data_IF_095823462553
#
_entry.id   IF_095823462553
#
_cell.length_a   1.000
_cell.length_b   1.000
_cell.length_c   1.000
_cell.angle_alpha   90.00
_cell.angle_beta   90.00
_cell.angle_gamma   90.00
#
_symmetry.space_group_name_H-M   'P 1'
#
loop_
_entity.id
_entity.type
_entity.pdbx_description
1 polymer ?
#
# COMPACT_ATOMS: atom_id res chain seq x y z
N UNK A 1 60.86 -5.24 3.31
CA UNK A 1 59.67 -5.98 3.97
C UNK A 1 57.94 -5.43 4.06
N UNK A 2 57.62 -6.47 3.56
CA UNK A 2 56.38 -6.63 3.75
C UNK A 2 55.93 -6.79 5.26
N UNK A 3 55.30 -6.57 5.98
CA UNK A 3 54.90 -6.49 7.70
C UNK A 3 53.92 -7.24 7.85
N UNK A 4 53.93 -8.11 8.15
CA UNK A 4 53.23 -9.91 7.87
C UNK A 4 52.19 -9.41 8.89
N UNK A 5 50.56 -9.79 8.39
CA UNK A 5 49.45 -9.53 9.52
C UNK A 5 49.43 -10.02 10.43
N UNK A 6 49.69 -10.05 11.50
CA UNK A 6 48.92 -10.84 13.02
C UNK A 6 47.69 -11.68 12.73
N UNK A 7 47.68 -13.19 13.03
CA UNK A 7 46.55 -13.83 12.78
C UNK A 7 45.18 -13.40 13.79
N UNK A 8 45.48 -12.75 14.62
CA UNK A 8 44.64 -12.43 15.90
C UNK A 8 43.60 -11.15 14.53
N UNK A 9 45.09 -10.41 14.48
CA UNK A 9 43.78 -9.06 13.88
C UNK A 9 43.39 -8.92 12.48
N UNK A 10 43.91 -10.15 11.81
CA UNK A 10 43.27 -10.90 10.24
C UNK A 10 42.10 -11.62 10.81
N UNK A 11 42.16 -12.46 12.21
CA UNK A 11 40.48 -12.80 12.51
C UNK A 11 39.34 -12.08 12.76
N UNK A 12 39.88 -10.88 13.73
CA UNK A 12 38.90 -9.97 14.17
C UNK A 12 38.56 -9.04 12.93
N UNK A 13 39.41 -8.57 12.13
CA UNK A 13 38.85 -7.87 11.04
C UNK A 13 37.81 -8.78 9.89
N UNK A 14 38.34 -10.01 9.85
CA UNK A 14 37.25 -10.67 9.35
C UNK A 14 35.58 -10.89 9.89
N UNK A 15 35.82 -10.71 10.72
CA UNK A 15 34.70 -10.88 11.67
C UNK A 15 33.98 -9.26 11.38
N UNK A 16 34.02 -8.33 11.26
CA UNK A 16 33.50 -7.26 10.92
C UNK A 16 32.74 -7.22 9.88
N UNK A 17 33.52 -7.22 8.15
CA UNK A 17 32.16 -7.84 7.33
C UNK A 17 31.40 -8.88 7.18
N UNK A 18 31.69 -9.73 8.50
CA UNK A 18 30.51 -10.78 8.45
C UNK A 18 29.17 -10.31 8.83
N UNK A 19 29.89 -9.37 10.37
CA UNK A 19 28.75 -9.40 11.09
C UNK A 19 27.95 -7.58 10.39
N UNK A 20 28.58 -7.20 9.71
CA UNK A 20 27.94 -5.84 8.29
C UNK A 20 26.78 -6.66 7.56
N UNK A 21 27.25 -7.85 6.92
CA UNK A 21 26.77 -8.89 6.11
C UNK A 21 25.73 -8.83 7.10
N UNK A 22 25.72 -9.82 7.62
CA UNK A 22 24.45 -10.48 8.59
C UNK A 22 23.54 -9.52 8.99
N UNK A 23 23.82 -8.10 9.47
CA UNK A 23 23.11 -6.51 9.84
C UNK A 23 22.23 -6.13 8.90
N UNK A 24 22.82 -6.02 7.19
CA UNK A 24 22.29 -5.41 5.99
C UNK A 24 21.45 -6.44 5.31
N UNK A 25 21.51 -7.61 5.41
CA UNK A 25 20.72 -9.07 5.31
C UNK A 25 19.25 -8.64 5.93
N UNK A 26 19.34 -8.35 7.80
CA UNK A 26 18.46 -8.49 8.36
C UNK A 26 17.66 -7.02 7.67
N UNK A 27 18.26 -5.86 7.44
CA UNK A 27 17.75 -4.67 7.16
C UNK A 27 16.95 -4.84 5.73
N UNK A 28 17.41 -5.67 4.76
CA UNK A 28 16.56 -6.38 3.65
C UNK A 28 15.61 -6.89 3.78
N UNK A 29 15.77 -7.99 4.93
CA UNK A 29 14.40 -8.76 4.92
C UNK A 29 13.21 -7.76 5.60
N UNK A 30 13.34 -6.64 6.48
CA UNK A 30 12.54 -5.99 6.95
C UNK A 30 12.02 -5.49 5.89
N UNK A 31 12.77 -4.24 4.68
CA UNK A 31 12.34 -3.66 3.58
C UNK A 31 11.49 -4.38 3.04
N UNK A 32 11.72 -5.43 2.93
CA UNK A 32 11.22 -6.73 2.16
C UNK A 32 9.94 -6.98 2.33
N UNK A 33 9.76 -7.07 3.30
CA UNK A 33 8.45 -7.94 4.37
C UNK A 33 7.32 -6.15 4.20
N UNK A 34 7.91 -4.91 4.64
CA UNK A 34 7.28 -3.52 4.27
C UNK A 34 6.62 -3.57 3.08
N UNK A 35 7.68 -4.10 2.09
CA UNK A 35 6.95 -3.71 0.34
C UNK A 35 5.89 -4.68 0.16
N UNK A 36 6.09 -6.02 0.56
CA UNK A 36 4.81 -6.90 -0.07
C UNK A 36 3.53 -6.51 0.82
N UNK A 37 3.96 -6.11 2.07
CA UNK A 37 2.46 -5.41 2.25
C UNK A 37 1.97 -4.20 1.79
N UNK A 38 2.89 -3.12 1.46
CA UNK A 38 2.22 -1.96 0.71
C UNK A 38 1.57 -2.73 -0.39
N UNK A 39 2.39 -3.25 -1.62
CA UNK A 39 1.81 -4.48 -2.35
C UNK A 39 0.83 -4.82 -2.58
N UNK A 40 0.42 -5.73 -1.20
CA UNK A 40 -1.02 -6.49 -1.47
C UNK A 40 -2.23 -5.55 -1.32
N UNK A 41 -1.42 -4.38 -0.53
CA UNK A 41 -2.65 -3.43 0.11
C UNK A 41 -2.86 -2.67 -1.78
N UNK A 42 -2.28 -1.82 -2.16
CA UNK A 42 -2.38 -1.54 -3.67
C UNK A 42 -3.01 -2.46 -4.62
N UNK A 43 -2.54 -3.52 -4.95
CA UNK A 43 -3.17 -4.66 -5.33
C UNK A 43 -4.63 -4.88 -5.26
N UNK A 44 -4.95 -5.16 -3.56
CA UNK A 44 -6.60 -4.65 -3.54
C UNK A 44 -7.54 -3.67 -3.55
N UNK A 45 -6.72 -2.35 -4.02
CA UNK A 45 -7.37 -1.12 -3.62
C UNK A 45 -7.61 -0.97 -5.22
N UNK A 46 -6.51 -1.41 -6.08
CA UNK A 46 -6.58 -1.00 -7.77
C UNK A 46 -8.00 -2.27 -8.07
N UNK A 47 -7.92 -3.59 -7.69
CA UNK A 47 -8.67 -4.39 -7.85
C UNK A 47 -9.63 -3.61 -7.43
N UNK A 48 -10.22 -3.45 -6.34
CA UNK A 48 -11.54 -3.06 -5.75
C UNK A 48 -12.19 -1.73 -6.67
N UNK A 49 -10.95 -0.44 -7.32
CA UNK A 49 -10.96 0.86 -8.21
C UNK A 49 -11.70 0.25 -9.31
N UNK A 50 -11.17 -0.87 -9.80
CA UNK A 50 -11.61 -1.19 -11.37
C UNK A 50 -13.02 -1.89 -11.68
N UNK A 51 -13.46 -2.76 -10.66
CA UNK A 51 -14.77 -2.95 -10.64
C UNK A 51 -15.90 -2.34 -9.15
N UNK A 52 -15.81 -1.49 -8.93
CA UNK A 52 -16.36 -0.89 -7.96
C UNK A 52 -17.70 -1.07 -7.75
N UNK A 53 -18.44 -1.22 -8.83
CA UNK A 53 -20.11 -1.78 -8.78
C UNK A 53 -20.47 -2.92 -8.72
N UNK A 54 -19.48 -3.83 -9.31
CA UNK A 54 -19.73 -5.46 -9.23
C UNK A 54 -19.90 -5.71 -7.50
N UNK A 55 -18.98 -5.83 -6.99
CA UNK A 55 -18.09 -5.61 -5.90
C UNK A 55 -19.08 -5.21 -4.57
N UNK A 56 -19.47 -3.72 -5.36
CA UNK A 56 -20.24 -3.16 -4.19
C UNK A 56 -21.82 -4.17 -4.10
N UNK A 57 -22.44 -4.38 -5.07
CA UNK A 57 -23.70 -4.95 -4.84
C UNK A 57 -23.81 -6.41 -4.52
N UNK A 58 -22.85 -7.22 -4.45
CA UNK A 58 -22.67 -8.58 -4.40
C UNK A 58 -22.16 -8.55 -2.53
N UNK A 59 -21.69 -7.20 -2.19
CA UNK A 59 -21.04 -7.43 -0.92
C UNK A 59 -22.20 -7.66 -0.17
N UNK A 60 -22.14 -8.40 1.63
CA UNK A 60 -22.85 -8.05 2.46
C UNK A 60 -22.11 -6.91 2.95
N UNK A 61 -23.28 -6.56 4.50
CA UNK A 61 -23.04 -5.33 4.69
C UNK A 61 -21.79 -4.72 5.24
N UNK A 62 -21.14 -5.82 6.40
CA UNK A 62 -20.23 -5.72 7.01
C UNK A 62 -18.78 -5.22 5.79
N UNK A 63 -18.75 -5.99 4.57
CA UNK A 63 -18.14 -5.93 3.87
C UNK A 63 -18.51 -4.27 2.62
N UNK A 64 -19.55 -3.72 2.72
CA UNK A 64 -19.87 -2.37 2.43
C UNK A 64 -19.20 -1.58 3.17
N UNK A 65 -19.39 -1.93 4.30
CA UNK A 65 -19.01 -1.21 5.24
C UNK A 65 -17.23 -0.57 5.00
N UNK A 66 -16.76 -1.87 5.56
CA UNK A 66 -14.99 -2.02 5.09
C UNK A 66 -14.73 -0.89 3.75
N UNK A 67 -15.33 -1.39 2.58
CA UNK A 67 -14.61 -0.57 1.72
C UNK A 67 -15.85 0.84 1.54
N UNK A 68 -16.21 1.09 2.23
CA UNK A 68 -16.26 2.93 2.60
C UNK A 68 -15.52 3.13 3.42
N UNK A 69 -14.95 3.02 4.25
CA UNK A 69 -13.62 2.94 5.54
C UNK A 69 -12.53 2.73 4.51
N UNK A 70 -12.23 2.21 3.53
CA UNK A 70 -11.21 2.31 2.51
C UNK A 70 -11.11 3.62 1.46
N UNK A 71 -12.71 3.78 1.28
CA UNK A 71 -12.32 4.77 0.06
C UNK A 71 -12.54 6.03 0.34
N UNK A 72 -13.52 6.26 1.68
CA UNK A 72 -13.78 7.87 2.34
C UNK A 72 -13.00 7.98 3.69
N UNK A 73 -12.54 9.67 3.67
CA UNK A 73 -11.64 9.73 4.65
C UNK A 73 -12.99 10.36 6.36
N UNK A 74 -13.70 10.94 5.30
CA UNK A 74 -14.76 11.40 6.65
C UNK A 74 -16.32 11.25 5.99
N UNK A 75 -17.06 11.82 6.66
CA UNK A 75 -18.56 12.09 5.80
C UNK A 75 -19.19 13.02 6.85
N UNK A 76 -19.58 14.26 5.96
CA UNK A 76 -19.69 15.25 6.53
C UNK A 76 -21.52 15.42 5.89
N UNK A 77 -22.26 16.13 6.95
CA UNK A 77 -23.63 16.05 7.16
C UNK A 77 -23.76 17.45 6.36
N UNK A 78 -24.38 17.65 4.86
CA UNK A 78 -24.45 19.03 4.19
C UNK A 78 -26.23 18.89 4.14
N UNK A 79 -26.67 20.08 4.94
CA UNK A 79 -28.30 19.97 5.15
C UNK A 79 -28.83 18.66 5.60
N UNK A 80 -29.16 17.86 4.38
CA UNK A 80 -30.11 16.49 4.62
C UNK A 80 -29.18 15.34 4.03
N UNK A 81 -27.75 16.01 3.16
CA UNK A 81 -27.18 15.13 2.61
C UNK A 81 -25.98 14.46 3.07
N UNK A 82 -25.95 13.13 3.47
CA UNK A 82 -24.63 13.25 3.81
C UNK A 82 -23.32 12.95 2.50
N UNK A 83 -22.46 14.21 2.46
CA UNK A 83 -21.37 13.93 1.56
C UNK A 83 -19.72 13.21 1.96
N UNK A 84 -19.53 12.03 1.72
CA UNK A 84 -18.57 11.58 2.11
C UNK A 84 -17.41 12.34 1.57
N UNK A 85 -16.26 12.85 2.16
CA UNK A 85 -15.13 13.15 1.55
C UNK A 85 -14.12 11.99 1.29
N UNK A 86 -13.60 12.14 0.27
CA UNK A 86 -13.20 10.60 -0.60
C UNK A 86 -11.48 10.95 0.18
N UNK A 87 -10.78 10.06 0.07
CA UNK A 87 -9.16 9.57 -0.02
C UNK A 87 -8.38 9.24 -1.19
N UNK A 88 -7.82 10.46 -1.27
CA UNK A 88 -6.70 10.04 -2.23
C UNK A 88 -5.96 8.51 -2.68
N UNK A 89 -6.21 7.87 -3.99
CA UNK A 89 -6.78 8.56 -4.85
C UNK A 89 -8.15 8.38 -5.15
N UNK A 90 -8.73 7.83 -4.58
CA UNK A 90 -10.67 7.48 -4.50
C UNK A 90 -10.97 8.86 -4.88
N UNK A 91 -10.33 10.06 -5.01
CA UNK A 91 -11.03 11.33 -5.00
C UNK A 91 -11.44 11.49 -6.87
N UNK A 92 -10.47 10.95 -7.68
CA UNK A 92 -10.86 10.46 -8.99
C UNK A 92 -11.97 10.26 -9.39
N UNK A 93 -12.52 8.83 -8.31
CA UNK A 93 -13.60 8.59 -8.04
C UNK A 93 -15.03 9.43 -8.20
N UNK A 94 -14.89 10.23 -6.98
CA UNK A 94 -16.02 11.03 -7.08
C UNK A 94 -16.04 12.40 -8.24
N UNK A 95 -14.66 12.54 -8.84
CA UNK A 95 -15.13 13.35 -10.09
C UNK A 95 -15.74 12.52 -11.62
N UNK A 96 -16.12 11.59 -11.18
CA UNK A 96 -16.32 10.55 -12.22
C UNK A 96 -15.61 10.05 -12.95
N UNK A 97 -15.12 8.96 -13.07
CA UNK A 97 -14.32 8.27 -14.25
C UNK A 97 -15.00 8.46 -15.76
N UNK A 98 -13.99 9.06 -15.86
CA UNK A 98 -14.65 9.74 -17.66
C UNK A 98 -14.19 8.17 -18.52
N UNK A 99 -15.70 7.51 -18.29
CA UNK A 99 -15.40 6.07 -19.23
C UNK A 99 -15.51 6.54 -20.42
N UNK A 100 -14.77 6.13 -21.64
CA UNK A 100 -15.00 6.27 -23.06
C UNK A 100 -16.00 5.33 -23.69
N UNK A 101 -16.31 4.69 -22.69
CA UNK A 101 -17.53 4.01 -23.04
C UNK A 101 -19.04 4.35 -22.43
N UNK A 102 -18.67 5.07 -21.39
CA UNK A 102 -19.96 5.57 -21.08
C UNK A 102 -20.89 6.64 -21.51
N UNK A 103 -21.44 6.08 -22.43
CA UNK A 103 -22.76 7.15 -22.70
C UNK A 103 -23.43 7.88 -21.87
N UNK A 104 -22.96 9.86 -22.01
CA UNK A 104 -23.29 10.54 -20.47
C UNK A 104 -24.53 10.76 -20.21
N UNK A 105 -25.12 9.71 -19.33
CA UNK A 105 -26.04 9.78 -18.30
C UNK A 105 -25.78 9.88 -17.32
N UNK A 106 -25.48 11.33 -16.75
CA UNK A 106 -25.42 11.33 -15.46
C UNK A 106 -26.68 10.95 -14.75
N UNK A 107 -26.06 9.63 -13.56
CA UNK A 107 -26.86 9.51 -12.45
C UNK A 107 -27.06 10.55 -11.31
#
# INVERSE_FOLDING_TARGET
MLEEIDADTFAGKSREPRDREAELKLEIDVADRGRHEIIDIAVKASELSQNPREKWLTADYAAKRRILEIICLNWTLDDVTPVPTMKKPFDLLAKGLVSKDSRGERI
#
